data_IF_746076362868
#
_entry.id   IF_746076362868
#
_cell.length_a   1.000
_cell.length_b   1.000
_cell.length_c   1.000
_cell.angle_alpha   90.00
_cell.angle_beta   90.00
_cell.angle_gamma   90.00
#
_symmetry.space_group_name_H-M   'P 1'
#
loop_
_entity.id
_entity.type
_entity.pdbx_description
1 polymer ?
#
# COMPACT_ATOMS: atom_id res chain seq x y z
N UNK A 1 11.51 27.55 7.53
CA UNK A 1 12.77 27.44 8.35
C UNK A 1 13.15 25.85 9.32
N UNK A 2 12.20 25.44 10.07
CA UNK A 2 12.61 24.21 9.97
C UNK A 2 13.03 22.79 8.91
N UNK A 3 12.18 23.22 8.08
CA UNK A 3 12.91 22.37 6.99
C UNK A 3 13.80 22.64 6.14
N UNK A 4 14.61 24.25 5.95
CA UNK A 4 15.89 24.62 5.16
C UNK A 4 16.74 24.05 6.05
N UNK A 5 16.44 24.13 7.74
CA UNK A 5 17.62 23.51 8.72
C UNK A 5 17.80 22.20 8.22
N UNK A 6 17.05 21.20 7.77
CA UNK A 6 16.79 19.97 7.85
C UNK A 6 17.52 19.48 6.37
N UNK A 7 17.57 20.61 5.89
CA UNK A 7 17.87 20.12 4.53
C UNK A 7 20.07 20.61 4.09
N UNK A 8 20.16 21.48 5.37
CA UNK A 8 22.12 21.48 5.32
C UNK A 8 22.61 20.09 5.83
N UNK A 9 21.60 19.50 7.00
CA UNK A 9 21.67 18.24 7.58
C UNK A 9 22.48 16.97 6.41
N UNK A 10 23.74 16.49 6.51
CA UNK A 10 24.08 15.46 5.60
C UNK A 10 22.84 14.06 5.68
N UNK A 11 22.32 13.68 4.17
CA UNK A 11 21.58 12.36 4.70
C UNK A 11 22.70 11.17 4.07
N UNK A 12 22.24 10.44 5.01
CA UNK A 12 22.54 8.71 4.40
C UNK A 12 21.19 7.65 3.91
N UNK A 13 20.46 7.87 2.58
CA UNK A 13 19.47 7.29 2.42
C UNK A 13 20.15 6.20 1.96
N UNK A 14 18.87 5.02 2.71
CA UNK A 14 19.67 3.80 2.18
C UNK A 14 17.89 3.25 2.06
N UNK A 15 18.07 2.48 1.42
CA UNK A 15 16.56 1.21 1.02
C UNK A 15 16.59 0.72 1.82
N UNK A 16 15.06 0.04 2.25
CA UNK A 16 15.49 -1.07 3.04
C UNK A 16 15.55 -2.19 2.90
N UNK A 17 15.68 -2.78 1.70
CA UNK A 17 15.95 -3.86 0.71
C UNK A 17 16.57 -3.97 -0.78
N UNK A 18 17.47 -4.43 -1.21
CA UNK A 18 18.19 -4.45 -2.28
C UNK A 18 16.59 -5.56 -3.52
N UNK A 19 16.80 -5.14 -4.52
CA UNK A 19 16.14 -5.54 -5.30
C UNK A 19 16.42 -7.17 -6.05
N UNK A 20 17.39 -7.53 -5.27
CA UNK A 20 17.46 -8.85 -5.24
C UNK A 20 16.83 -10.15 -4.23
N UNK A 21 16.85 -9.54 -3.23
CA UNK A 21 16.14 -9.71 -2.42
C UNK A 21 14.83 -10.50 -2.76
N UNK A 22 14.91 -12.36 -2.02
CA UNK A 22 13.21 -13.26 -2.39
C UNK A 22 12.02 -11.71 -1.67
N UNK A 23 11.18 -12.11 -2.86
CA UNK A 23 9.83 -11.42 -2.62
C UNK A 23 9.30 -11.49 -1.35
N UNK A 24 9.21 -12.84 -0.81
CA UNK A 24 8.94 -13.08 0.53
C UNK A 24 9.41 -12.41 1.77
N UNK A 25 10.61 -12.08 1.40
CA UNK A 25 11.90 -11.57 2.63
C UNK A 25 11.58 -10.11 2.32
N UNK A 26 11.34 -9.37 1.19
CA UNK A 26 10.98 -7.88 1.14
C UNK A 26 9.47 -7.54 1.88
N UNK A 27 8.36 -8.11 1.82
CA UNK A 27 7.75 -8.05 2.66
C UNK A 27 7.51 -8.75 4.29
N UNK A 28 8.35 -9.75 4.65
CA UNK A 28 8.77 -9.48 6.02
C UNK A 28 9.51 -8.42 6.19
N UNK A 29 10.58 -7.95 5.90
CA UNK A 29 11.34 -6.84 6.34
C UNK A 29 10.42 -5.52 6.26
N UNK A 30 9.60 -5.25 5.43
CA UNK A 30 8.31 -4.15 5.79
C UNK A 30 7.80 -4.45 6.69
N UNK A 31 6.86 -6.01 7.12
CA UNK A 31 6.21 -5.79 7.76
C UNK A 31 6.83 -5.41 8.99
N UNK A 32 8.05 -6.19 9.35
CA UNK A 32 8.81 -6.07 10.83
C UNK A 32 9.52 -4.45 11.11
N UNK A 33 10.02 -4.17 10.04
CA UNK A 33 10.76 -2.56 10.33
C UNK A 33 10.31 -1.70 10.16
N UNK A 34 8.93 -1.44 9.42
CA UNK A 34 8.30 0.17 9.13
C UNK A 34 6.76 -0.43 9.56
N UNK A 35 5.85 -1.67 9.79
CA UNK A 35 5.06 -1.42 10.54
C UNK A 35 4.53 -2.12 11.96
N UNK A 36 6.18 -3.02 12.25
CA UNK A 36 5.94 -3.22 13.93
C UNK A 36 5.33 -4.49 13.92
N UNK A 37 4.97 -5.55 13.38
CA UNK A 37 4.29 -6.73 12.57
C UNK A 37 5.24 -7.80 13.66
N UNK A 38 5.16 -8.90 14.06
CA UNK A 38 6.28 -9.94 14.16
C UNK A 38 6.30 -10.59 13.66
N UNK A 39 5.86 -10.72 12.20
CA UNK A 39 5.85 -11.52 11.12
C UNK A 39 5.03 -11.30 9.84
N UNK A 40 4.85 -12.66 8.85
CA UNK A 40 4.00 -12.49 7.97
C UNK A 40 2.72 -13.72 7.72
N UNK A 41 1.77 -13.94 7.78
CA UNK A 41 1.06 -15.19 7.50
C UNK A 41 0.52 -15.08 6.03
N UNK A 42 0.40 -16.35 4.79
CA UNK A 42 0.03 -16.18 3.77
C UNK A 42 -0.88 -17.60 3.70
N UNK A 43 -1.63 -16.93 2.37
CA UNK A 43 -3.07 -17.96 2.69
C UNK A 43 -2.31 -18.76 1.56
N UNK A 44 -2.70 -20.11 1.58
CA UNK A 44 -2.76 -21.15 0.68
C UNK A 44 -2.29 -20.94 -1.02
N UNK A 45 -3.50 -19.89 -1.11
CA UNK A 45 -3.49 -19.20 -2.88
C UNK A 45 -2.35 -17.88 -3.02
N UNK A 46 -2.21 -17.36 -2.11
CA UNK A 46 -0.71 -16.53 -1.61
C UNK A 46 0.60 -17.24 -1.94
N UNK A 47 0.42 -18.41 -0.94
CA UNK A 47 1.96 -18.97 -1.24
C UNK A 47 1.85 -20.04 -2.48
N UNK A 48 1.42 -20.16 -3.26
CA UNK A 48 1.32 -20.89 -4.33
C UNK A 48 2.02 -19.44 -5.17
N UNK A 49 1.02 -18.60 -5.33
CA UNK A 49 1.64 -17.55 -6.31
C UNK A 49 2.65 -16.70 -6.02
N UNK A 50 3.08 -16.72 -5.03
CA UNK A 50 4.36 -16.08 -4.04
C UNK A 50 5.41 -16.66 -4.72
N UNK A 51 5.50 -18.39 -5.11
CA UNK A 51 6.41 -19.37 -5.40
C UNK A 51 6.92 -19.09 -6.96
N UNK A 52 4.94 -19.01 -7.45
CA UNK A 52 5.31 -18.97 -9.26
C UNK A 52 6.06 -17.57 -8.98
N UNK A 53 6.10 -16.17 -8.79
CA UNK A 53 6.33 -15.39 -9.26
C UNK A 53 8.19 -15.05 -8.77
N UNK A 54 8.42 -15.77 -7.17
CA UNK A 54 9.37 -16.18 -7.33
C UNK A 54 10.43 -17.12 -8.29
N UNK A 55 10.07 -18.04 -8.55
CA UNK A 55 10.32 -18.63 -9.73
C UNK A 55 10.73 -17.71 -11.13
N UNK A 56 10.07 -16.83 -11.36
CA UNK A 56 10.35 -16.27 -12.80
C UNK A 56 11.50 -15.00 -12.11
N UNK A 57 12.99 -15.08 -13.16
CA UNK A 57 13.67 -14.44 -12.66
C UNK A 57 13.39 -12.61 -12.85
N UNK A 58 12.50 -12.42 -13.64
CA UNK A 58 12.13 -11.20 -13.71
C UNK A 58 11.43 -10.26 -12.64
N UNK A 59 11.00 -11.02 -11.73
CA UNK A 59 10.33 -11.09 -10.27
C UNK A 59 11.44 -9.87 -9.76
N UNK A 60 12.83 -10.16 -9.54
CA UNK A 60 13.56 -9.62 -9.39
C UNK A 60 14.10 -8.05 -9.38
N UNK A 61 13.50 -7.86 -11.03
CA UNK A 61 13.04 -6.47 -11.48
C UNK A 61 12.03 -5.96 -11.10
N UNK A 62 11.48 -5.96 -10.25
CA UNK A 62 10.03 -5.68 -9.67
C UNK A 62 9.99 -5.11 -8.23
N UNK A 63 9.53 -4.12 -7.81
CA UNK A 63 9.65 -3.41 -6.59
C UNK A 63 7.99 -3.90 -5.67
N UNK A 64 8.20 -3.84 -4.50
CA UNK A 64 7.14 -4.44 -4.17
C UNK A 64 5.71 -3.21 -3.40
N UNK A 65 5.24 -3.22 -3.32
CA UNK A 65 3.79 -2.07 -2.86
C UNK A 65 3.07 -2.65 -1.94
N UNK A 66 2.65 -2.36 -0.75
CA UNK A 66 2.26 -2.76 0.31
C UNK A 66 0.67 -2.83 0.02
N UNK A 67 -0.34 -3.63 -0.29
CA UNK A 67 -1.74 -2.79 -0.50
C UNK A 67 -2.07 -3.50 0.94
N UNK A 68 -2.54 -2.61 2.13
CA UNK A 68 -3.51 -2.25 3.20
C UNK A 68 -4.07 -1.43 3.75
N UNK A 69 -4.76 -1.73 4.48
CA UNK A 69 -5.47 -0.40 5.17
C UNK A 69 -4.61 0.90 5.30
N UNK A 70 -5.00 1.87 5.46
CA UNK A 70 -4.02 3.29 5.52
C UNK A 70 -4.43 3.77 7.01
N UNK A 71 -5.44 2.91 7.42
CA UNK A 71 -6.04 4.10 8.81
C UNK A 71 -5.34 3.04 9.96
N UNK A 72 -4.22 1.97 9.73
CA UNK A 72 -3.58 1.23 11.20
C UNK A 72 -2.15 1.28 10.06
N UNK A 73 -0.94 0.54 11.23
CA UNK A 73 0.15 0.29 10.66
C UNK A 73 -0.10 -1.21 10.52
N UNK A 74 -1.30 -1.59 11.07
CA UNK A 74 -1.75 -3.27 10.49
C UNK A 74 -2.47 -3.63 9.55
N UNK A 75 -3.00 -4.41 9.29
CA UNK A 75 -4.26 -5.11 8.48
C UNK A 75 -5.63 -4.56 8.97
N UNK A 76 -5.68 -4.16 10.07
CA UNK A 76 -6.34 -4.28 10.97
C UNK A 76 -6.95 -2.64 11.18
N UNK A 77 -8.13 -1.91 10.82
CA UNK A 77 -8.58 -0.60 10.40
C UNK A 77 -8.69 -0.09 11.75
N UNK A 78 -8.83 -0.91 12.62
CA UNK A 78 -9.21 -0.15 14.55
C UNK A 78 -8.09 -0.75 15.42
N UNK A 79 -7.26 -0.94 14.93
CA UNK A 79 -5.91 -0.60 15.54
C UNK A 79 -5.11 0.03 15.82
N UNK A 80 -5.54 1.33 16.24
CA UNK A 80 -4.95 2.32 16.45
C UNK A 80 -3.20 2.42 17.25
N UNK A 81 -2.27 3.48 17.04
CA UNK A 81 -1.11 3.81 17.66
C UNK A 81 0.14 2.95 16.84
N UNK A 82 0.54 2.00 17.57
CA UNK A 82 1.71 1.31 17.48
C UNK A 82 0.95 -0.02 18.07
N UNK A 83 0.45 -1.15 17.11
CA UNK A 83 0.19 -2.25 17.64
C UNK A 83 1.69 -2.79 17.75
N UNK A 84 1.43 -3.97 18.62
CA UNK A 84 2.51 -5.06 18.85
C UNK A 84 1.65 -6.53 18.94
N UNK A 85 2.65 -7.75 18.84
CA UNK A 85 2.14 -8.49 18.98
C UNK A 85 0.87 -9.65 17.54
N UNK A 86 1.48 -9.32 16.21
CA UNK A 86 0.67 -9.33 15.15
C UNK A 86 0.89 -10.09 14.23
N UNK A 87 0.94 -9.93 13.41
CA UNK A 87 1.33 -11.09 11.98
C UNK A 87 0.81 -10.43 10.57
N UNK A 88 1.00 -10.02 10.10
CA UNK A 88 0.60 -9.51 8.42
C UNK A 88 -0.13 -10.48 7.90
N UNK A 89 -1.45 -10.43 7.73
CA UNK A 89 -2.00 -11.22 6.18
C UNK A 89 -2.01 -11.61 5.23
N UNK A 90 -1.17 -11.92 4.26
CA UNK A 90 -1.11 -11.55 2.86
C UNK A 90 -2.19 -12.75 2.73
N UNK A 91 -3.03 -12.48 1.55
CA UNK A 91 -4.12 -13.10 1.25
C UNK A 91 -3.82 -13.44 -0.29
N UNK A 92 -3.80 -12.47 -1.09
CA UNK A 92 -3.33 -12.23 -2.55
C UNK A 92 -1.69 -11.61 -3.20
N UNK A 93 -1.77 -11.99 -4.26
CA UNK A 93 -0.95 -11.13 -5.28
C UNK A 93 -1.20 -10.49 -6.27
N UNK A 94 -1.26 -8.79 -6.84
CA UNK A 94 -1.10 -8.64 -7.83
C UNK A 94 0.42 -8.30 -8.71
N UNK A 95 0.18 -8.30 -9.92
CA UNK A 95 1.63 -8.18 -10.78
C UNK A 95 1.02 -7.03 -12.09
N UNK A 96 1.68 -5.75 -11.54
CA UNK A 96 1.99 -4.85 -12.64
C UNK A 96 3.43 -4.46 -13.71
N UNK A 97 3.09 -6.22 -14.10
CA UNK A 97 5.26 -6.11 -15.09
C UNK A 97 4.62 -4.49 -15.47
N UNK A 98 3.83 -3.95 -16.74
CA UNK A 98 4.45 -2.76 -17.10
C UNK A 98 4.89 -1.77 -15.59
N UNK A 99 4.31 -1.69 -14.80
CA UNK A 99 4.71 -0.51 -13.93
C UNK A 99 6.29 -1.04 -12.80
N UNK A 100 6.82 -1.86 -12.86
CA UNK A 100 7.24 -2.86 -12.79
C UNK A 100 7.39 -3.27 -11.04
N UNK A 101 5.43 -3.24 -10.80
CA UNK A 101 5.41 -3.90 -9.37
C UNK A 101 4.49 -4.98 -8.88
N UNK A 102 5.02 -5.42 -7.71
CA UNK A 102 4.47 -6.44 -7.19
C UNK A 102 3.56 -6.37 -6.34
N UNK A 103 1.95 -6.41 -5.85
CA UNK A 103 1.52 -5.99 -4.96
C UNK A 103 0.57 -6.85 -3.77
N UNK A 104 1.69 -7.46 -3.01
CA UNK A 104 1.06 -8.31 -1.94
C UNK A 104 -0.44 -7.26 -1.13
N UNK A 105 -1.18 -8.18 -1.26
CA UNK A 105 -3.06 -7.92 -0.60
C UNK A 105 -3.00 -8.36 0.86
N UNK A 106 -2.87 -7.52 1.80
CA UNK A 106 -2.99 -8.06 3.24
C UNK A 106 -5.03 -8.00 3.56
N UNK A 107 -5.68 -7.41 2.64
CA UNK A 107 -6.83 -7.39 3.10
C UNK A 107 -7.90 -7.17 2.18
N UNK A 108 -9.05 -6.59 2.13
CA UNK A 108 -10.22 -6.32 1.35
C UNK A 108 -10.08 -4.78 0.56
N UNK A 109 -9.85 -5.02 -0.57
CA UNK A 109 -9.44 -3.70 -1.20
C UNK A 109 -10.55 -3.23 -2.13
N UNK A 110 -10.90 -1.88 -2.21
CA UNK A 110 -12.48 -1.56 -2.95
C UNK A 110 -11.39 -0.54 -4.08
N UNK A 111 -11.15 -1.36 -5.17
CA UNK A 111 -10.86 -0.77 -6.56
C UNK A 111 -11.86 -0.37 -6.74
N UNK A 112 -13.37 -0.48 -6.82
CA UNK A 112 -14.01 0.34 -7.48
C UNK A 112 -15.41 0.98 -6.74
N UNK A 113 -14.71 2.69 -6.23
CA UNK A 113 -15.91 3.03 -5.31
C UNK A 113 -17.04 3.22 -5.75
N UNK A 114 -18.25 2.80 -5.02
CA UNK A 114 -19.51 2.96 -5.14
C UNK A 114 -20.02 4.69 -5.38
N UNK A 115 -21.32 4.98 -5.36
CA UNK A 115 -21.66 6.29 -4.60
C UNK A 115 -22.13 5.99 -3.44
N UNK A 116 -22.47 6.98 -2.94
CA UNK A 116 -23.31 6.62 -1.38
C UNK A 116 -24.43 7.75 -1.65
N UNK A 117 -25.72 6.90 -0.95
CA UNK A 117 -26.87 6.51 -0.83
C UNK A 117 -27.36 8.35 -1.03
N UNK A 118 -26.54 9.52 -0.60
CA UNK A 118 -26.91 10.46 -1.13
C UNK A 118 -26.00 11.50 -1.91
N UNK A 119 -25.82 11.13 -3.20
CA UNK A 119 -24.23 11.22 -4.22
C UNK A 119 -24.30 12.79 -4.35
N UNK A 120 -23.24 13.49 -4.44
CA UNK A 120 -23.37 14.70 -4.22
C UNK A 120 -23.34 15.31 -6.01
N UNK A 121 -23.60 14.57 -6.57
CA UNK A 121 -24.05 15.22 -8.40
C UNK A 121 -25.51 15.73 -8.09
N UNK A 122 -25.97 15.28 -6.97
CA UNK A 122 -27.48 16.18 -7.05
C UNK A 122 -27.14 17.58 -6.36
N UNK A 123 -26.31 18.22 -6.22
CA UNK A 123 -26.16 19.70 -5.32
C UNK A 123 -25.35 20.41 -6.61
N UNK A 124 -25.17 19.35 -8.19
CA UNK A 124 -24.10 20.42 -8.75
C UNK A 124 -24.73 20.74 -9.62
N UNK A 125 -24.40 22.26 -9.91
CA UNK A 125 -25.08 23.02 -10.67
C UNK A 125 -24.81 23.98 -11.19
N UNK A 126 -24.86 24.53 -12.24
CA UNK A 126 -24.11 25.87 -13.20
C UNK A 126 -25.15 27.18 -13.08
N UNK A 127 -24.79 28.44 -12.50
CA UNK A 127 -25.16 29.15 -12.62
C UNK A 127 -25.30 30.12 -13.92
N UNK A 128 -26.03 29.94 -14.88
CA UNK A 128 -26.00 30.36 -16.00
C UNK A 128 -25.86 31.96 -16.43
N UNK A 129 -25.92 32.60 -15.44
CA UNK A 129 -25.39 34.24 -15.65
C UNK A 129 -23.80 34.38 -15.48
N UNK A 130 -23.32 33.56 -14.52
CA UNK A 130 -22.16 33.85 -14.48
C UNK A 130 -21.22 32.60 -14.26
N UNK A 131 -21.29 31.75 -14.78
CA UNK A 131 -20.56 30.93 -15.07
C UNK A 131 -19.74 29.93 -13.76
N UNK A 132 -21.00 29.71 -12.82
CA UNK A 132 -20.43 29.70 -11.69
C UNK A 132 -20.60 28.32 -11.01
N UNK A 133 -19.93 27.40 -11.22
CA UNK A 133 -20.41 25.98 -10.48
C UNK A 133 -20.41 25.84 -9.04
N UNK A 134 -21.68 25.63 -8.93
CA UNK A 134 -22.23 24.86 -7.38
C UNK A 134 -22.33 24.06 -7.19
N UNK A 135 -21.70 23.39 -5.39
CA UNK A 135 -22.19 21.88 -4.79
C UNK A 135 -20.63 21.05 -5.60
N UNK A 136 -19.53 21.79 -5.71
CA UNK A 136 -18.68 20.76 -6.61
C UNK A 136 -17.91 20.65 -5.43
N UNK A 137 -17.50 22.15 -4.55
CA UNK A 137 -16.65 21.78 -3.54
C UNK A 137 -17.61 22.40 -2.50
#
# INVERSE_FOLDING_TARGET
EAVMEACEEPGDFKYLYDLETPLRKRIELIATRIYGADGVCYTEQALEKAKAIESDPRARELATCMVKTHLSLSDDPNRKGRPTGWMLAIRDFLVYKGAGLIAPVAGTIKLMPGTSSNPAFRRIDIDVETGRVQGLF
#
